data_IF_203213984111
#
_entry.id   IF_203213984111
#
_cell.length_a   1.000
_cell.length_b   1.000
_cell.length_c   1.000
_cell.angle_alpha   90.00
_cell.angle_beta   90.00
_cell.angle_gamma   90.00
#
_symmetry.space_group_name_H-M   'P 1'
#
loop_
_entity.id
_entity.type
_entity.pdbx_description
1 polymer ?
#
# COMPACT_ATOMS: atom_id res chain seq x y z
N UNK A 1 3.01 32.22 24.44
CA UNK A 1 2.29 31.29 24.53
C UNK A 1 1.07 30.50 23.80
N UNK A 2 0.44 31.66 23.05
CA UNK A 2 -0.63 31.25 22.44
C UNK A 2 0.12 30.52 20.70
N UNK A 3 1.19 31.17 20.42
CA UNK A 3 1.43 30.52 19.45
C UNK A 3 1.55 28.62 19.15
N UNK A 4 2.16 27.94 20.42
CA UNK A 4 2.36 26.94 20.34
C UNK A 4 1.18 26.39 19.95
N UNK A 5 -0.09 26.55 20.73
CA UNK A 5 -1.44 25.92 20.68
C UNK A 5 -1.92 25.76 18.95
N UNK A 6 -1.54 26.97 18.72
CA UNK A 6 -1.81 26.82 17.26
C UNK A 6 -1.23 26.14 16.49
N UNK A 7 0.28 26.21 16.55
CA UNK A 7 1.51 25.33 16.14
C UNK A 7 0.78 23.52 16.21
N UNK A 8 0.61 23.31 17.81
CA UNK A 8 -0.03 21.90 17.86
C UNK A 8 -1.28 21.60 17.03
N UNK A 9 -2.43 22.59 17.06
CA UNK A 9 -3.42 22.38 16.22
C UNK A 9 -3.17 22.80 14.83
N UNK A 10 -2.24 23.08 14.26
CA UNK A 10 -2.08 23.22 12.73
C UNK A 10 -1.96 21.54 12.37
N UNK A 11 -0.54 21.30 13.33
CA UNK A 11 0.30 19.95 12.39
C UNK A 11 -1.01 18.49 12.86
N UNK A 12 -2.11 18.99 13.74
CA UNK A 12 -3.09 17.76 13.70
C UNK A 12 -4.17 18.02 12.18
N UNK A 13 -4.06 18.99 12.01
CA UNK A 13 -5.10 19.42 11.03
C UNK A 13 -4.05 18.73 10.02
N UNK A 14 -3.16 19.35 9.71
CA UNK A 14 -1.78 18.59 8.32
C UNK A 14 -1.60 17.06 8.95
N UNK A 15 -1.72 16.21 9.84
CA UNK A 15 -2.21 14.85 10.03
C UNK A 15 -3.30 14.17 9.56
N UNK A 16 -4.58 15.16 10.19
CA UNK A 16 -6.05 14.87 9.76
C UNK A 16 -5.97 14.59 7.97
N UNK A 17 -5.70 15.97 7.13
CA UNK A 17 -5.41 16.00 5.70
C UNK A 17 -4.80 14.50 5.11
N UNK A 18 -3.99 14.49 5.45
CA UNK A 18 -3.14 13.15 5.27
C UNK A 18 -3.93 11.56 5.51
N UNK A 19 -4.24 12.08 6.57
CA UNK A 19 -4.87 10.79 6.85
C UNK A 19 -5.91 10.62 6.09
N UNK A 20 -7.01 11.49 5.54
CA UNK A 20 -7.99 11.56 5.05
C UNK A 20 -7.80 11.05 3.28
N UNK A 21 -6.87 11.66 3.01
CA UNK A 21 -6.07 11.90 1.81
C UNK A 21 -5.58 9.45 1.68
N UNK A 22 -5.29 9.22 2.12
CA UNK A 22 -4.49 7.86 2.48
C UNK A 22 -6.12 6.76 2.13
N UNK A 23 -7.27 7.51 3.14
CA UNK A 23 -8.43 6.75 2.95
C UNK A 23 -9.36 7.43 1.55
N UNK A 24 -9.23 8.29 1.21
CA UNK A 24 -9.66 8.39 -0.03
C UNK A 24 -8.87 7.63 -1.36
N UNK A 25 -7.63 7.28 -1.11
CA UNK A 25 -7.50 6.98 -2.13
C UNK A 25 -7.64 5.16 -2.11
N UNK A 26 -8.02 4.20 -0.40
CA UNK A 26 -8.10 2.98 -0.40
C UNK A 26 -9.56 3.22 -0.58
N UNK A 27 -10.66 4.07 -0.79
CA UNK A 27 -11.82 3.80 -1.09
C UNK A 27 -11.67 3.67 -2.79
N UNK A 28 -11.07 4.74 -3.12
CA UNK A 28 -11.13 4.75 -4.35
C UNK A 28 -10.59 3.45 -5.31
N UNK A 29 -9.74 2.79 -4.69
CA UNK A 29 -8.95 1.58 -5.32
C UNK A 29 -9.92 0.14 -4.39
N UNK A 30 -10.97 0.65 -4.18
CA UNK A 30 -11.70 -1.07 -3.27
C UNK A 30 -11.94 -1.96 -4.60
N UNK A 31 -12.43 -1.52 -6.27
CA UNK A 31 -12.34 -1.87 -7.12
C UNK A 31 -11.37 -2.58 -8.14
N UNK A 32 -10.01 -1.93 -7.44
CA UNK A 32 -8.85 -2.52 -8.27
C UNK A 32 -8.15 -3.91 -7.86
N UNK A 33 -8.08 -4.39 -8.85
CA UNK A 33 -7.71 -6.23 -9.07
C UNK A 33 -5.98 -6.04 -8.36
N UNK A 34 -5.69 -6.92 -7.52
CA UNK A 34 -4.64 -6.98 -6.78
C UNK A 34 -4.17 -5.16 -5.72
N UNK A 35 -4.92 -4.52 -5.90
CA UNK A 35 -4.90 -3.25 -4.93
C UNK A 35 -4.36 -3.77 -3.24
N UNK A 36 -3.58 -3.17 -2.85
CA UNK A 36 -3.22 -2.89 -1.10
C UNK A 36 -3.80 -2.12 -0.49
N UNK A 37 -4.22 -1.88 0.64
CA UNK A 37 -4.46 -0.66 1.19
C UNK A 37 -3.20 0.28 1.55
N UNK A 38 -2.91 1.73 1.79
CA UNK A 38 -2.64 1.94 2.94
C UNK A 38 -2.89 2.53 3.80
N UNK A 39 -1.96 2.89 4.85
CA UNK A 39 -2.17 3.20 6.43
C UNK A 39 -1.39 4.63 6.71
N UNK A 40 -1.60 5.85 7.04
CA UNK A 40 -0.67 6.30 7.32
C UNK A 40 -0.06 6.47 9.24
N UNK A 41 0.87 6.16 9.18
CA UNK A 41 1.73 6.65 10.46
C UNK A 41 1.76 7.95 11.12
N UNK A 42 2.04 7.94 12.38
CA UNK A 42 2.22 9.62 12.80
C UNK A 42 3.19 9.34 14.06
N UNK A 43 4.31 10.20 13.82
CA UNK A 43 5.05 10.34 15.56
C UNK A 43 4.91 11.68 16.17
N UNK A 44 5.23 11.47 17.27
CA UNK A 44 4.44 12.39 18.16
C UNK A 44 6.31 13.74 18.02
N UNK A 45 6.16 14.95 17.35
CA UNK A 45 7.37 15.71 17.40
C UNK A 45 7.94 16.10 18.90
N UNK A 46 8.97 16.68 18.93
CA UNK A 46 9.95 16.74 19.77
C UNK A 46 9.44 17.26 21.34
N UNK A 47 9.06 17.35 22.26
CA UNK A 47 8.78 17.86 23.68
C UNK A 47 9.55 18.71 23.82
N UNK A 48 8.89 20.15 24.46
CA UNK A 48 9.36 21.10 25.21
C UNK A 48 9.78 20.91 26.63
N UNK A 49 10.71 21.29 27.21
CA UNK A 49 10.87 20.68 28.50
C UNK A 49 10.77 22.87 29.40
N UNK A 50 9.47 22.73 29.60
CA UNK A 50 9.39 23.98 30.19
C UNK A 50 10.09 24.24 31.57
N UNK A 51 10.14 22.81 32.55
CA UNK A 51 10.74 22.48 33.77
C UNK A 51 11.29 21.10 33.58
N UNK A 52 12.37 21.12 34.53
CA UNK A 52 12.87 19.79 34.17
C UNK A 52 12.98 19.01 35.64
N UNK A 53 12.28 17.45 36.03
CA UNK A 53 12.44 17.20 37.30
C UNK A 53 13.80 17.29 37.98
N UNK A 54 14.11 17.37 39.34
CA UNK A 54 14.71 17.34 40.15
C UNK A 54 15.41 19.36 39.79
N UNK A 55 14.87 20.22 38.84
CA UNK A 55 15.50 21.25 39.22
C UNK A 55 15.16 22.01 40.37
N UNK A 56 16.00 22.74 40.94
CA UNK A 56 15.68 23.43 42.27
C UNK A 56 14.39 24.98 42.04
N UNK A 57 13.37 24.60 42.71
CA UNK A 57 12.49 25.36 42.83
C UNK A 57 12.74 26.73 43.76
N UNK A 58 13.44 26.44 45.19
CA UNK A 58 14.08 27.57 45.79
C UNK A 58 15.50 26.64 46.95
N UNK A 59 16.50 27.39 47.55
CA UNK A 59 17.16 26.86 48.09
C UNK A 59 17.73 25.20 48.82
N UNK A 60 16.30 25.46 49.02
CA UNK A 60 16.11 23.37 49.56
C UNK A 60 15.15 23.14 49.09
N UNK A 61 14.36 23.09 48.18
CA UNK A 61 13.75 22.27 47.45
C UNK A 61 13.90 22.59 45.67
N UNK A 62 13.43 20.96 45.67
CA UNK A 62 13.58 20.71 43.88
C UNK A 62 11.91 20.25 43.48
N UNK A 63 11.94 20.35 42.15
CA UNK A 63 10.46 19.86 41.38
C UNK A 63 10.60 18.60 41.52
N UNK A 64 9.80 17.83 42.43
CA UNK A 64 9.44 16.18 41.95
C UNK A 64 8.57 15.73 40.66
N UNK A 65 8.34 16.90 39.84
CA UNK A 65 7.62 16.69 38.74
C UNK A 65 8.26 18.07 37.52
N UNK A 66 9.08 16.68 36.24
CA UNK A 66 8.98 18.38 35.08
C UNK A 66 7.62 18.79 34.54
N UNK A 67 7.65 19.45 33.40
CA UNK A 67 6.68 19.96 32.75
C UNK A 67 6.99 19.87 31.55
N UNK A 68 6.65 18.82 30.55
CA UNK A 68 6.95 18.99 29.22
C UNK A 68 5.67 19.21 28.42
N UNK A 69 6.01 19.77 27.34
CA UNK A 69 4.68 19.79 26.38
C UNK A 69 5.22 19.92 24.94
N UNK A 70 3.62 18.77 24.53
CA UNK A 70 4.05 18.81 23.44
C UNK A 70 3.86 19.21 22.41
N UNK A 71 4.64 19.59 21.67
CA UNK A 71 4.86 20.40 20.29
C UNK A 71 3.43 19.74 19.43
N UNK A 72 3.17 18.70 18.96
CA UNK A 72 2.12 18.46 17.83
C UNK A 72 2.68 17.03 17.47
N UNK A 73 2.30 16.60 16.44
CA UNK A 73 2.42 15.25 15.18
C UNK A 73 2.80 15.56 13.92
N UNK A 74 3.76 14.81 13.73
CA UNK A 74 4.23 14.72 11.91
C UNK A 74 3.75 13.77 11.56
N UNK A 75 3.80 13.40 9.98
CA UNK A 75 3.11 12.60 9.30
C UNK A 75 4.85 11.81 9.33
N UNK A 76 5.16 10.56 9.66
CA UNK A 76 6.64 9.35 8.93
C UNK A 76 6.50 8.94 8.28
N UNK A 77 5.05 8.38 7.84
CA UNK A 77 5.63 7.08 6.62
C UNK A 77 3.72 6.96 6.03
N UNK A 78 4.01 6.50 5.01
CA UNK A 78 2.80 5.52 4.59
C UNK A 78 3.12 4.37 4.33
N UNK A 79 2.41 3.25 4.94
CA UNK A 79 2.66 1.73 4.86
C UNK A 79 1.76 0.48 4.40
N UNK A 80 2.23 0.11 3.27
CA UNK A 80 1.10 -0.65 2.39
C UNK A 80 1.16 -1.96 3.45
N UNK A 81 -0.59 -2.19 3.43
CA UNK A 81 -0.95 -3.70 4.13
C UNK A 81 -1.32 -5.24 3.21
N UNK A 82 0.39 -5.70 3.49
CA UNK A 82 -0.22 -7.04 2.68
C UNK A 82 -1.09 -8.01 2.25
N UNK A 83 -1.90 -7.92 3.48
CA UNK A 83 -3.23 -8.84 3.66
C UNK A 83 -3.16 -9.29 2.44
N UNK A 84 -3.62 -10.20 2.48
CA UNK A 84 -4.50 -11.18 1.17
C UNK A 84 -5.83 -10.32 0.97
N UNK A 85 -6.80 -10.28 -0.25
CA UNK A 85 -7.52 -9.58 -0.57
C UNK A 85 -8.59 -11.14 -0.85
N UNK A 86 -9.52 -10.85 -1.03
CA UNK A 86 -10.43 -11.95 -1.69
C UNK A 86 -10.23 -12.30 -2.67
N UNK A 87 -9.87 -13.77 -2.76
CA UNK A 87 -9.93 -14.27 -4.26
C UNK A 87 -11.11 -14.71 -5.15
N UNK A 88 -11.56 -14.14 -6.34
CA UNK A 88 -12.83 -13.68 -7.10
C UNK A 88 -12.56 -14.95 -8.53
N UNK A 89 -13.50 -15.75 -8.51
CA UNK A 89 -13.19 -16.68 -9.66
C UNK A 89 -14.08 -15.53 -10.79
N UNK A 90 -13.42 -15.25 -11.91
CA UNK A 90 -13.46 -14.88 -13.25
C UNK A 90 -14.12 -15.98 -14.29
N UNK A 91 -13.71 -16.96 -14.29
CA UNK A 91 -13.88 -18.21 -14.84
C UNK A 91 -12.54 -18.13 -16.95
N UNK A 92 -12.13 -16.43 -16.43
CA UNK A 92 -11.14 -16.75 -17.42
C UNK A 92 -9.73 -17.11 -17.38
N UNK A 93 -9.30 -18.30 -18.17
CA UNK A 93 -8.08 -18.66 -18.38
C UNK A 93 -7.01 -18.12 -18.26
N UNK A 94 -6.68 -16.79 -18.57
CA UNK A 94 -5.81 -15.81 -18.47
C UNK A 94 -5.88 -14.66 -17.04
N UNK A 95 -6.89 -15.19 -16.30
CA UNK A 95 -7.36 -14.55 -14.75
C UNK A 95 -6.13 -15.36 -14.00
N UNK A 96 -5.16 -14.46 -13.82
CA UNK A 96 -4.43 -15.51 -12.66
C UNK A 96 -4.35 -14.84 -11.38
N UNK A 97 -4.49 -15.60 -10.14
CA UNK A 97 -4.41 -14.83 -8.40
C UNK A 97 -3.24 -15.64 -7.70
N UNK A 98 -2.67 -15.07 -7.26
CA UNK A 98 -1.28 -15.96 -6.19
C UNK A 98 -1.95 -16.08 -4.61
N UNK A 99 -2.31 -17.03 -4.42
CA UNK A 99 -2.76 -17.70 -2.87
C UNK A 99 -1.56 -17.69 -1.68
N UNK A 100 -1.42 -16.49 -1.32
CA UNK A 100 -0.30 -15.94 -0.53
C UNK A 100 0.97 -15.01 -0.93
N UNK A 101 2.07 -14.85 -0.51
CA UNK A 101 2.79 -14.23 -0.76
C UNK A 101 3.49 -14.12 -2.10
N UNK A 102 3.98 -12.66 -2.38
CA UNK A 102 4.29 -12.75 -3.97
C UNK A 102 4.18 -11.75 -4.53
N UNK A 103 4.79 -11.54 -5.80
CA UNK A 103 4.50 -10.78 -6.88
C UNK A 103 4.62 -11.26 -8.38
N UNK A 104 4.00 -11.00 -9.32
CA UNK A 104 4.43 -11.25 -10.41
C UNK A 104 5.41 -10.37 -11.32
N UNK A 105 6.24 -10.47 -11.87
CA UNK A 105 6.79 -9.75 -12.91
C UNK A 105 6.73 -9.53 -13.88
N UNK A 106 6.59 -8.35 -14.41
CA UNK A 106 6.28 -7.57 -15.85
C UNK A 106 7.61 -6.70 -16.03
N UNK A 107 7.61 -6.81 -17.29
CA UNK A 107 8.79 -6.07 -17.98
C UNK A 107 8.15 -4.39 -18.63
N UNK A 108 8.23 -3.44 -17.94
CA UNK A 108 8.29 -2.04 -18.22
C UNK A 108 9.13 -1.45 -19.35
N UNK A 109 8.38 -0.35 -19.94
CA UNK A 109 9.58 -0.08 -21.27
C UNK A 109 10.37 0.55 -20.14
N UNK A 110 11.59 0.73 -21.30
CA UNK A 110 13.12 0.59 -21.07
C UNK A 110 13.64 -0.62 -20.15
N UNK A 111 12.81 -1.55 -20.43
CA UNK A 111 13.30 -2.94 -19.57
C UNK A 111 13.60 -2.50 -17.94
N UNK A 112 12.74 -1.69 -17.53
CA UNK A 112 12.97 -1.97 -15.99
C UNK A 112 11.53 -3.15 -15.49
N UNK A 113 12.03 -3.73 -14.73
CA UNK A 113 11.18 -4.57 -14.00
C UNK A 113 10.36 -3.95 -12.68
N UNK A 114 8.99 -4.40 -13.09
CA UNK A 114 8.11 -4.09 -12.47
C UNK A 114 7.63 -5.40 -11.88
N UNK A 115 6.71 -5.31 -10.47
CA UNK A 115 6.23 -6.21 -9.81
C UNK A 115 4.96 -5.85 -9.54
N UNK A 116 3.60 -6.93 -9.60
CA UNK A 116 2.13 -6.78 -9.50
C UNK A 116 2.10 -7.92 -9.00
N UNK A 117 0.82 -7.37 -8.29
CA UNK A 117 -0.14 -8.42 -7.73
C UNK A 117 -1.22 -8.51 -8.39
N UNK A 118 -1.84 -7.71 -9.37
CA UNK A 118 -2.81 -7.79 -10.67
C UNK A 118 -2.74 -9.01 -11.38
N UNK A 119 -3.20 -9.72 -11.98
CA UNK A 119 -3.00 -10.73 -12.46
C UNK A 119 -4.16 -11.19 -13.59
N UNK A 120 -4.83 -9.73 -13.65
CA UNK A 120 -5.61 -9.44 -15.26
C UNK A 120 -4.85 -9.70 -16.73
N UNK A 121 -4.08 -10.76 -16.86
CA UNK A 121 -3.58 -11.29 -18.39
C UNK A 121 -4.04 -11.42 -19.61
N UNK A 122 -3.71 -10.36 -20.81
CA UNK A 122 -4.41 -10.69 -21.79
C UNK A 122 -3.37 -11.15 -22.56
N UNK A 123 -3.79 -11.66 -23.95
CA UNK A 123 -2.92 -12.05 -25.40
C UNK A 123 -2.50 -10.65 -25.93
N UNK A 124 -1.47 -10.51 -26.55
CA UNK A 124 -0.86 -9.75 -27.19
C UNK A 124 -1.15 -10.40 -28.63
N UNK A 125 -0.99 -9.31 -29.83
CA UNK A 125 -0.81 -9.86 -31.07
C UNK A 125 0.18 -10.91 -31.37
N UNK A 126 1.20 -10.88 -30.90
CA UNK A 126 2.16 -11.70 -31.09
C UNK A 126 1.76 -13.20 -29.97
N UNK A 127 0.47 -13.28 -29.41
CA UNK A 127 0.96 -14.50 -28.29
C UNK A 127 1.78 -14.18 -26.93
N UNK A 128 2.08 -12.97 -26.84
CA UNK A 128 2.70 -12.73 -25.89
C UNK A 128 1.79 -12.57 -24.58
N UNK A 129 1.99 -12.98 -23.16
CA UNK A 129 1.17 -13.03 -22.03
C UNK A 129 1.68 -11.49 -21.75
N UNK A 130 0.26 -10.69 -21.42
CA UNK A 130 0.89 -9.08 -21.62
C UNK A 130 -0.18 -8.26 -20.21
N UNK A 131 0.14 -7.52 -19.67
CA UNK A 131 -0.57 -6.99 -18.75
C UNK A 131 -1.93 -6.02 -19.83
N UNK A 132 -3.05 -5.42 -18.97
CA UNK A 132 -3.98 -4.63 -19.97
C UNK A 132 -3.06 -3.21 -20.48
N UNK A 133 -1.88 -3.23 -20.14
CA UNK A 133 -1.00 -1.52 -20.43
C UNK A 133 -0.47 -2.46 -21.79
N UNK A 134 -0.35 -4.06 -22.19
CA UNK A 134 0.52 -4.30 -22.92
C UNK A 134 1.95 -4.41 -22.47
N UNK A 135 2.60 -4.67 -21.42
CA UNK A 135 3.55 -4.99 -20.54
C UNK A 135 3.54 -6.62 -20.69
N UNK A 136 4.78 -6.72 -20.85
CA UNK A 136 5.06 -8.60 -20.85
C UNK A 136 5.44 -8.79 -19.83
N UNK A 137 4.76 -10.36 -19.13
CA UNK A 137 5.24 -11.09 -17.97
C UNK A 137 6.33 -11.61 -18.29
N UNK A 138 7.14 -11.63 -17.41
CA UNK A 138 8.31 -12.26 -17.29
C UNK A 138 8.26 -13.58 -16.33
N UNK A 139 8.75 -14.72 -16.71
CA UNK A 139 9.53 -15.00 -17.80
C UNK A 139 8.31 -14.70 -18.87
N UNK A 140 8.96 -14.62 -20.12
CA UNK A 140 7.92 -14.36 -21.46
C UNK A 140 7.35 -15.74 -21.68
N UNK A 141 6.29 -15.81 -21.99
CA UNK A 141 5.67 -17.15 -22.20
C UNK A 141 4.64 -16.65 -23.37
N UNK A 142 4.79 -16.95 -24.32
CA UNK A 142 4.11 -17.56 -25.52
C UNK A 142 3.05 -18.16 -25.86
N UNK A 143 2.20 -17.77 -25.97
CA UNK A 143 1.36 -18.93 -26.28
C UNK A 143 0.81 -18.96 -27.81
N UNK A 144 1.07 -20.47 -28.48
CA UNK A 144 1.69 -20.72 -30.10
C UNK A 144 -0.27 -20.47 -30.05
N UNK A 145 -0.23 -19.94 -31.85
CA UNK A 145 -1.57 -20.04 -33.00
C UNK A 145 -1.98 -20.90 -32.46
N UNK A 146 -4.03 -21.41 -32.48
CA UNK A 146 -4.29 -22.21 -32.78
C UNK A 146 -4.21 -23.66 -31.40
N UNK A 147 -3.75 -22.54 -30.35
CA UNK A 147 -4.63 -23.06 -28.95
C UNK A 147 -5.84 -22.93 -28.52
N UNK A 148 -6.06 -24.53 -28.70
CA UNK A 148 -7.41 -24.64 -27.86
C UNK A 148 -7.73 -24.49 -26.67
N UNK A 149 -7.30 -24.76 -25.86
CA UNK A 149 -7.04 -24.53 -24.09
C UNK A 149 -5.85 -24.42 -23.73
N UNK A 150 -5.48 -23.49 -22.59
CA UNK A 150 -4.69 -23.26 -21.86
C UNK A 150 -4.84 -23.72 -20.43
N UNK A 151 -4.04 -24.36 -19.70
CA UNK A 151 -4.15 -24.76 -18.33
C UNK A 151 -3.04 -24.39 -17.55
N UNK A 152 -2.72 -23.60 -16.64
CA UNK A 152 -1.74 -23.04 -15.24
C UNK A 152 -1.81 -23.62 -14.18
N UNK A 153 -0.85 -24.41 -14.03
CA UNK A 153 -0.77 -25.53 -12.36
C UNK A 153 -0.63 -24.28 -11.80
N UNK A 154 -0.70 -24.99 -10.49
CA UNK A 154 -0.32 -23.75 -8.93
C UNK A 154 0.86 -23.72 -8.66
N UNK A 155 2.19 -24.68 -9.67
CA UNK A 155 3.60 -24.14 -9.80
C UNK A 155 3.61 -23.06 -10.49
N UNK A 156 3.34 -22.37 -11.39
CA UNK A 156 3.67 -21.95 -12.38
C UNK A 156 3.44 -22.46 -13.66
N UNK A 157 3.41 -23.60 -14.09
CA UNK A 157 3.78 -24.31 -15.45
C UNK A 157 2.63 -24.08 -16.31
N UNK A 158 2.37 -23.57 -17.33
CA UNK A 158 1.88 -23.20 -18.32
C UNK A 158 1.70 -24.09 -19.41
N UNK A 159 1.12 -25.02 -19.83
CA UNK A 159 0.65 -25.64 -20.51
C UNK A 159 -0.52 -25.30 -21.56
N UNK A 160 -0.25 -25.90 -22.97
CA UNK A 160 -1.20 -25.41 -24.13
C UNK A 160 -1.77 -26.83 -24.30
N UNK A 161 -2.96 -26.82 -25.09
CA UNK A 161 -3.20 -27.53 -25.71
C UNK A 161 -3.39 -27.12 -27.08
N UNK A 162 -2.72 -27.81 -28.10
CA UNK A 162 -2.83 -26.86 -29.65
C UNK A 162 -4.48 -27.57 -30.74
N UNK A 163 -4.74 -27.25 -31.50
CA UNK A 163 -5.74 -27.54 -32.34
C UNK A 163 -5.27 -28.96 -32.91
N UNK A 164 -6.33 -30.45 -32.59
CA UNK A 164 -5.99 -31.20 -33.18
C UNK A 164 -5.19 -32.35 -32.27
N UNK A 165 -4.34 -31.56 -31.21
CA UNK A 165 -3.61 -32.67 -30.11
C UNK A 165 -4.19 -32.86 -29.08
N UNK A 166 -4.35 -33.66 -28.61
CA UNK A 166 -5.05 -34.35 -27.56
C UNK A 166 -3.64 -34.11 -26.22
N UNK A 167 -2.31 -33.41 -26.53
CA UNK A 167 -1.29 -33.72 -25.33
C UNK A 167 -1.41 -32.38 -24.64
N UNK A 168 -1.11 -32.06 -23.65
CA UNK A 168 -0.94 -30.52 -23.26
C UNK A 168 0.37 -30.72 -23.70
N UNK A 169 1.05 -29.62 -24.15
CA UNK A 169 2.83 -29.22 -23.89
C UNK A 169 2.93 -27.71 -23.41
N UNK A 170 3.98 -28.13 -22.27
CA UNK A 170 4.47 -27.13 -21.42
C UNK A 170 4.96 -26.10 -22.12
N UNK A 171 4.90 -24.90 -22.18
CA UNK A 171 5.32 -23.57 -23.30
C UNK A 171 6.03 -23.07 -21.81
N UNK A 172 6.11 -23.18 -20.71
CA UNK A 172 6.55 -21.94 -20.49
C UNK A 172 6.56 -22.34 -18.39
N UNK A 173 6.96 -21.13 -17.82
CA UNK A 173 6.54 -21.30 -16.04
C UNK A 173 6.51 -20.24 -15.59
N UNK A 174 5.04 -19.29 -15.10
CA UNK A 174 5.06 -17.92 -14.44
C UNK A 174 5.85 -18.35 -12.92
N UNK A 175 7.01 -17.45 -12.85
CA UNK A 175 7.65 -17.39 -11.44
C UNK A 175 7.32 -16.24 -10.46
N UNK A 176 7.28 -16.31 -9.44
CA UNK A 176 6.95 -15.48 -8.27
C UNK A 176 8.09 -15.13 -8.01
N UNK A 177 7.89 -13.59 -7.60
CA UNK A 177 9.08 -12.94 -7.07
C UNK A 177 8.22 -12.41 -5.31
N UNK A 178 9.41 -12.77 -4.56
CA UNK A 178 8.92 -12.45 -2.86
C UNK A 178 10.75 -11.76 -2.87
N UNK A 179 10.08 -10.80 -1.33
CA UNK A 179 11.04 -9.55 -1.19
C UNK A 179 11.10 -9.70 0.26
N UNK A 180 12.31 -9.28 0.80
CA UNK A 180 12.61 -9.72 2.50
C UNK A 180 11.08 -8.47 3.20
N UNK A 181 11.49 -7.21 2.66
CA UNK A 181 10.41 -6.04 3.80
C UNK A 181 9.82 -6.14 2.00
N UNK A 182 8.01 -6.01 1.53
CA UNK A 182 7.49 -5.89 0.84
C UNK A 182 6.88 -4.33 1.22
N UNK A 183 7.08 -4.07 2.52
CA UNK A 183 6.49 -2.59 2.84
C UNK A 183 7.77 -1.35 1.64
N UNK A 184 9.17 -1.79 1.94
CA UNK A 184 10.01 -1.18 1.28
C UNK A 184 9.97 -0.75 -0.37
N UNK A 185 9.00 -1.48 -0.93
CA UNK A 185 8.91 -1.49 -2.52
C UNK A 185 7.99 -0.12 -2.74
N UNK A 186 8.72 0.77 -3.73
CA UNK A 186 8.38 1.72 -4.42
C UNK A 186 7.09 1.66 -5.00
N UNK A 187 5.79 2.34 -5.04
CA UNK A 187 4.65 2.71 -5.85
C UNK A 187 5.05 3.43 -7.33
N UNK A 188 5.03 2.72 -8.34
CA UNK A 188 5.31 3.77 -9.88
C UNK A 188 4.10 3.72 -10.24
N UNK A 189 2.63 3.97 -9.79
CA UNK A 189 1.46 4.42 -10.53
C UNK A 189 1.28 2.58 -11.44
N UNK A 190 -0.30 2.74 -11.74
CA UNK A 190 -0.80 1.48 -12.34
C UNK A 190 -0.29 0.16 -11.56
N UNK A 191 -0.33 0.09 -10.56
CA UNK A 191 -0.59 -1.04 -9.72
C UNK A 191 0.81 -1.42 -9.62
N UNK A 192 1.79 -1.18 -10.27
CA UNK A 192 3.35 -1.86 -10.45
C UNK A 192 4.10 -1.07 -9.68
N UNK A 193 4.93 -1.95 -8.66
CA UNK A 193 5.28 -1.72 -8.02
C UNK A 193 7.41 -1.59 -8.31
N UNK A 194 8.52 -0.98 -8.07
CA UNK A 194 9.55 -1.41 -7.96
C UNK A 194 10.31 -1.85 -6.83
N UNK A 195 11.59 -2.44 -7.00
CA UNK A 195 12.55 -2.45 -6.15
C UNK A 195 13.23 -1.42 -5.72
N UNK A 196 13.80 -1.47 -4.26
CA UNK A 196 14.47 -0.03 -3.25
C UNK A 196 15.42 -1.15 -2.84
N UNK A 197 16.23 0.01 -2.62
CA UNK A 197 17.56 -0.55 -1.68
C UNK A 197 16.73 -0.78 -0.39
N UNK A 198 15.26 -0.37 -0.20
CA UNK A 198 14.99 -1.23 1.51
C UNK A 198 13.92 -1.83 1.40
N UNK A 199 13.52 -2.62 -0.10
CA UNK A 199 12.91 -3.91 0.03
C UNK A 199 13.85 -5.32 -0.64
N UNK A 200 15.21 -5.02 -0.08
CA UNK A 200 16.51 -5.86 -0.65
C UNK A 200 15.77 -6.11 -2.11
N UNK A 201 16.75 -7.29 -2.69
CA UNK A 201 16.36 -7.66 -4.03
C UNK A 201 15.35 -8.79 -4.30
N UNK A 202 14.47 -8.90 -5.34
CA UNK A 202 14.14 -9.82 -5.91
C UNK A 202 14.61 -11.05 -5.78
N UNK A 203 14.03 -11.85 -5.19
CA UNK A 203 13.77 -13.44 -5.09
C UNK A 203 13.01 -14.13 -5.95
N UNK A 204 13.63 -14.65 -7.24
CA UNK A 204 12.60 -15.12 -7.83
C UNK A 204 12.97 -16.68 -7.84
N UNK A 205 11.59 -17.71 -7.85
CA UNK A 205 11.41 -18.84 -7.92
C UNK A 205 10.00 -19.35 -8.03
N UNK A 206 9.94 -20.46 -8.41
CA UNK A 206 8.72 -21.20 -8.51
C UNK A 206 7.98 -20.91 -7.46
N UNK A 207 6.48 -21.14 -7.93
CA UNK A 207 5.20 -20.55 -7.09
C UNK A 207 5.05 -21.99 -6.00
N UNK A 208 4.71 -21.66 -4.85
CA UNK A 208 4.68 -22.68 -3.66
C UNK A 208 5.81 -23.30 -3.51
N UNK A 209 7.17 -22.79 -3.44
CA UNK A 209 8.37 -22.80 -3.29
C UNK A 209 8.78 -21.77 -2.07
N UNK A 210 9.47 -21.53 -1.33
CA UNK A 210 10.11 -20.72 -0.25
C UNK A 210 9.34 -19.60 0.16
N UNK A 211 8.01 -20.31 0.50
CA UNK A 211 7.26 -19.12 1.38
C UNK A 211 6.55 -18.03 -0.01
N UNK A 212 6.64 -18.53 -1.23
CA UNK A 212 6.13 -17.88 -2.19
C UNK A 212 4.48 -18.40 -2.50
N UNK A 213 3.41 -18.12 -2.77
CA UNK A 213 2.11 -18.23 -2.87
C UNK A 213 2.28 -19.21 -4.40
N UNK A 214 1.11 -20.07 -4.06
CA UNK A 214 0.39 -20.78 -5.06
C UNK A 214 -0.78 -19.87 -6.42
N UNK A 215 0.24 -20.26 -7.96
CA UNK A 215 -0.81 -19.43 -8.72
C UNK A 215 -2.29 -20.23 -9.02
N UNK A 216 -3.42 -19.33 -9.00
CA UNK A 216 -4.79 -19.93 -9.10
C UNK A 216 -5.13 -19.30 -10.16
N UNK A 217 -5.48 -20.04 -11.13
CA UNK A 217 -5.88 -19.76 -12.69
C UNK A 217 -7.55 -20.07 -12.38
N UNK A 218 -7.93 -18.84 -13.37
CA UNK A 218 -9.40 -18.36 -13.42
C UNK A 218 -9.75 -17.38 -12.15
N UNK A 219 -9.11 -16.93 -11.76
CA UNK A 219 -9.56 -16.34 -10.11
C UNK A 219 -8.59 -14.83 -10.56
N UNK A 220 -8.88 -13.97 -9.89
CA UNK A 220 -8.38 -12.35 -9.54
C UNK A 220 -8.28 -12.03 -8.28
N UNK A 221 -7.11 -11.96 -7.59
CA UNK A 221 -7.03 -11.04 -6.21
C UNK A 221 -7.95 -9.78 -6.15
N UNK A 222 -8.91 -9.22 -5.19
CA UNK A 222 -9.66 -8.22 -5.00
C UNK A 222 -8.94 -7.37 -4.18
N UNK A 223 -9.31 -6.42 -4.52
CA UNK A 223 -8.50 -5.01 -3.58
C UNK A 223 -8.64 -5.60 -1.46
N UNK A 224 -7.85 -5.20 -0.71
CA UNK A 224 -8.20 -5.83 0.66
C UNK A 224 -8.66 -4.55 1.54
N UNK A 225 -9.26 -4.11 0.86
CA UNK A 225 -9.95 -2.43 1.61
C UNK A 225 -11.16 -3.02 2.13
N UNK A 226 -11.36 -2.76 3.13
CA UNK A 226 -12.95 -2.93 3.80
C UNK A 226 -13.22 -1.75 3.78
N UNK A 227 -14.57 -1.33 2.90
CA UNK A 227 -15.51 -0.06 2.35
C UNK A 227 -16.00 0.56 3.73
N UNK A 228 -16.38 -0.25 4.46
CA UNK A 228 -17.81 0.30 5.97
C UNK A 228 -16.03 0.46 6.77
N UNK A 229 -14.99 -0.10 7.33
CA UNK A 229 -13.93 0.16 7.93
C UNK A 229 -13.53 1.51 7.60
N UNK A 230 -12.84 2.09 5.62
CA UNK A 230 -12.52 2.88 5.34
C UNK A 230 -13.51 4.11 5.94
N UNK A 231 -15.14 3.48 5.62
CA UNK A 231 -15.81 4.86 5.54
C UNK A 231 -16.19 5.53 7.29
N UNK A 232 -15.88 4.22 7.77
CA UNK A 232 -16.16 4.34 9.49
C UNK A 232 -14.55 5.74 9.81
N UNK A 233 -13.71 4.83 9.49
CA UNK A 233 -12.44 5.90 9.76
C UNK A 233 -12.24 7.54 8.85
N UNK A 234 -12.77 7.64 7.88
CA UNK A 234 -13.48 8.69 6.98
C UNK A 234 -14.17 9.61 8.00
N UNK A 235 -15.02 9.29 8.40
CA UNK A 235 -16.07 9.89 9.72
C UNK A 235 -15.37 10.68 10.73
N UNK A 236 -14.54 9.46 11.22
CA UNK A 236 -13.82 10.23 12.45
C UNK A 236 -13.03 10.69 12.47
N UNK A 237 -12.18 10.83 11.41
CA UNK A 237 -11.11 11.94 10.66
C UNK A 237 -11.80 12.90 10.41
N UNK A 238 -12.45 13.08 9.91
CA UNK A 238 -13.33 14.84 9.37
C UNK A 238 -14.25 14.97 10.85
N UNK A 239 -14.44 14.32 11.96
CA UNK A 239 -14.70 14.69 12.69
C UNK A 239 -13.30 15.56 13.83
N UNK A 240 -12.54 14.86 13.70
CA UNK A 240 -11.47 15.13 14.44
C UNK A 240 -10.80 16.44 13.39
N UNK A 241 -10.52 16.33 12.07
CA UNK A 241 -10.47 17.69 11.37
C UNK A 241 -10.93 18.94 12.30
N UNK A 242 -12.18 18.89 11.91
CA UNK A 242 -13.63 19.67 12.62
C UNK A 242 -13.34 20.45 14.04
N UNK A 243 -13.19 19.38 14.39
CA UNK A 243 -12.73 19.90 16.30
C UNK A 243 -11.31 20.87 16.40
N UNK A 244 -10.36 20.09 15.35
CA UNK A 244 -8.89 20.80 15.58
C UNK A 244 -9.10 22.39 14.84
N UNK A 245 -10.16 22.33 13.83
CA UNK A 245 -10.37 24.03 13.51
C UNK A 245 -11.35 24.37 14.22
N UNK A 246 -12.25 23.94 15.27
CA UNK A 246 -12.52 24.69 15.93
C UNK A 246 -11.69 25.23 16.96
N UNK A 247 -10.68 24.92 17.29
CA UNK A 247 -10.03 25.14 18.31
C UNK A 247 -8.85 25.66 17.70
N UNK A 248 -8.49 25.74 16.50
CA UNK A 248 -7.78 27.36 16.16
C UNK A 248 -8.82 28.46 16.24
N UNK A 249 -9.88 28.55 15.71
CA UNK A 249 -11.01 29.56 15.55
C UNK A 249 -11.13 30.16 17.35
N UNK A 250 -10.98 29.10 17.97
CA UNK A 250 -11.12 29.42 19.60
C UNK A 250 -10.15 30.33 20.25
N UNK A 251 -8.68 29.60 19.66
CA UNK A 251 -7.54 30.41 19.60
C UNK A 251 -7.27 31.89 19.59
N UNK A 252 -7.81 31.99 18.69
CA UNK A 252 -8.39 32.84 17.65
C UNK A 252 -8.98 34.15 18.07
N UNK A 253 -10.18 33.35 18.59
CA UNK A 253 -10.94 34.88 19.28
C UNK A 253 -10.80 34.83 20.84
N UNK A 254 -9.77 33.97 21.26
CA UNK A 254 -8.89 34.18 22.55
C UNK A 254 -7.76 35.41 22.20
N UNK A 255 -7.19 35.21 21.39
CA UNK A 255 -6.02 36.34 20.84
C UNK A 255 -6.46 37.73 20.72
N UNK A 256 -7.83 37.92 20.23
CA UNK A 256 -8.01 38.84 19.72
C UNK A 256 -9.18 39.46 21.04
N UNK A 257 -9.67 38.55 21.68
CA UNK A 257 -9.96 39.72 23.05
C UNK A 257 -8.88 39.92 24.06
N UNK A 258 -7.60 38.92 24.00
CA UNK A 258 -6.78 39.85 24.82
C UNK A 258 -5.96 40.93 24.24
N UNK A 259 -5.80 41.14 23.09
CA UNK A 259 -5.39 42.69 22.31
C UNK A 259 -6.43 43.78 22.62
N UNK A 260 -7.90 43.14 22.73
CA UNK A 260 -9.06 44.07 22.81
C UNK A 260 -8.65 44.82 24.55
N UNK A 261 -8.04 44.19 25.50
CA UNK A 261 -8.33 44.75 26.62
C UNK A 261 -7.05 44.55 27.20
N UNK A 262 -5.88 45.48 26.55
CA UNK A 262 -4.64 45.57 26.55
C UNK A 262 -4.73 47.04 26.14
#
# INVERSE_FOLDING_TARGET
>A
MPTSALHVARTGLEAQDARMRVIANNLANVGTTGFKRDRANFSTLAYQDARIAGQQSSNETAYAIGLNLGTGVAIESTTRIETQGSLNTTGNPLDLALDGGGYFQVQLPGGQLGYTRAGNFTRSAEGLLVTAQGYAVQPQITVPEGTTSLSIAQDGTVSAVAAGSAEATSIGQITVASFANPAGLQAAGDNFLFETGASGAAQIGIAGEGGRGHVRQGMLEQSNVNVVEELVDMIETQRSYEINSKMISAVDEMLRNANQTL
#
